data_IF_597733061820
#
_entry.id   IF_597733061820
#
_cell.length_a   1.000
_cell.length_b   1.000
_cell.length_c   1.000
_cell.angle_alpha   90.00
_cell.angle_beta   90.00
_cell.angle_gamma   90.00
#
_symmetry.space_group_name_H-M   'P 1'
#
loop_
_entity.id
_entity.type
_entity.pdbx_description
1 polymer ?
#
# COMPACT_ATOMS: atom_id res chain seq x y z
N UNK A 1 0.08 -10.43 4.75
CA UNK A 1 -0.75 -9.33 5.46
C UNK A 1 0.33 -9.19 6.80
N UNK A 2 0.93 -9.73 7.67
CA UNK A 2 1.93 -8.94 8.66
C UNK A 2 2.95 -8.14 8.25
N UNK A 3 3.59 -9.89 7.83
CA UNK A 3 4.60 -9.07 7.04
C UNK A 3 4.68 -7.85 5.52
N UNK A 4 3.45 -7.71 5.00
CA UNK A 4 3.50 -6.66 4.23
C UNK A 4 3.05 -5.40 4.79
N UNK A 5 2.64 -5.42 5.56
CA UNK A 5 2.21 -4.27 6.95
C UNK A 5 3.58 -3.62 7.16
N UNK A 6 4.58 -4.42 7.35
CA UNK A 6 5.98 -4.22 8.02
C UNK A 6 6.61 -3.59 6.95
N UNK A 7 6.63 -3.98 6.28
CA UNK A 7 7.18 -3.56 4.59
C UNK A 7 6.92 -2.12 4.40
N UNK A 8 5.51 -2.03 4.35
CA UNK A 8 5.07 -0.51 4.21
C UNK A 8 5.32 0.33 5.33
N UNK A 9 5.70 -0.12 6.04
CA UNK A 9 5.93 1.17 7.43
C UNK A 9 4.36 2.08 7.94
N UNK A 10 3.59 0.66 7.98
CA UNK A 10 2.27 0.90 8.66
C UNK A 10 2.05 0.45 10.02
N UNK A 11 1.26 1.40 10.90
CA UNK A 11 1.18 0.88 12.30
C UNK A 11 0.87 -0.45 12.65
N UNK A 12 1.06 -0.93 13.16
CA UNK A 12 2.11 -1.08 14.71
C UNK A 12 3.61 -1.12 13.74
N UNK A 13 4.26 -1.32 12.78
CA UNK A 13 5.32 -0.89 12.58
C UNK A 13 5.82 0.51 11.99
N UNK A 14 5.37 1.32 12.08
CA UNK A 14 5.63 2.92 11.63
C UNK A 14 6.92 2.89 12.47
N UNK A 15 8.32 2.62 12.60
CA UNK A 15 9.29 2.83 13.36
C UNK A 15 10.13 4.28 12.59
N UNK A 16 9.74 4.23 11.45
CA UNK A 16 10.79 4.92 10.58
C UNK A 16 10.25 6.20 10.74
N UNK A 17 8.60 6.50 10.69
CA UNK A 17 8.32 8.01 10.54
C UNK A 17 7.72 8.08 12.08
N UNK A 18 7.39 7.80 13.25
CA UNK A 18 7.10 7.52 14.46
C UNK A 18 6.93 8.80 15.22
N UNK A 19 5.89 9.53 14.29
CA UNK A 19 5.43 10.91 14.82
C UNK A 19 5.44 11.30 16.09
N UNK A 20 5.27 10.54 17.35
CA UNK A 20 5.13 11.07 18.58
C UNK A 20 6.65 10.53 19.23
N UNK A 21 7.30 9.75 18.87
CA UNK A 21 8.23 9.39 18.83
C UNK A 21 9.85 9.69 18.87
N UNK A 22 10.24 10.10 16.97
CA UNK A 22 11.23 10.46 16.26
C UNK A 22 10.81 12.17 15.92
N UNK A 23 9.49 12.65 15.98
CA UNK A 23 9.04 13.95 15.08
C UNK A 23 9.26 13.70 14.03
N UNK A 24 8.62 12.93 13.01
CA UNK A 24 8.72 12.29 11.67
C UNK A 24 10.27 12.06 11.00
N UNK A 25 11.36 11.66 11.94
CA UNK A 25 12.33 10.88 11.41
C UNK A 25 13.30 11.83 10.44
N UNK A 26 13.45 10.50 9.25
CA UNK A 26 14.05 10.89 8.19
C UNK A 26 13.44 11.74 7.18
N UNK A 27 12.17 12.42 7.32
CA UNK A 27 11.31 12.72 6.58
C UNK A 27 11.60 14.57 6.29
N UNK A 28 12.43 14.77 7.99
CA UNK A 28 12.50 16.07 8.53
C UNK A 28 13.62 17.28 7.74
N UNK A 29 14.57 16.33 6.94
CA UNK A 29 15.46 17.16 6.29
C UNK A 29 14.86 17.78 5.04
N UNK A 30 13.83 17.05 4.72
CA UNK A 30 13.59 17.72 3.35
C UNK A 30 12.66 18.75 2.97
N UNK A 31 12.88 19.49 1.91
CA UNK A 31 12.01 20.45 1.30
C UNK A 31 10.85 19.76 1.03
N UNK A 32 9.57 20.77 0.83
CA UNK A 32 7.98 20.39 0.38
C UNK A 32 7.65 19.26 -1.03
N UNK A 33 9.40 19.64 -2.08
CA UNK A 33 9.17 18.99 -3.17
C UNK A 33 9.84 17.59 -3.25
N UNK A 34 10.69 17.18 -2.21
CA UNK A 34 11.17 16.33 -1.99
C UNK A 34 10.32 15.03 -0.86
N UNK A 35 9.75 16.41 -0.17
CA UNK A 35 9.17 15.44 0.78
C UNK A 35 7.88 14.75 0.09
N UNK A 36 6.91 15.58 -0.40
CA UNK A 36 5.96 14.92 -1.22
C UNK A 36 6.19 13.50 -2.16
N UNK A 37 7.37 13.54 -2.89
CA UNK A 37 7.73 12.35 -3.28
C UNK A 37 7.83 11.15 -2.33
N UNK A 38 8.86 11.22 -1.33
CA UNK A 38 7.94 10.35 -0.09
C UNK A 38 7.15 9.75 -0.13
N UNK A 39 5.71 10.61 0.20
CA UNK A 39 4.21 10.66 0.55
C UNK A 39 3.97 9.81 -0.71
N UNK A 40 4.27 10.02 -1.62
CA UNK A 40 3.72 9.35 -2.97
C UNK A 40 4.09 8.41 -3.63
N UNK A 41 5.66 7.96 -3.04
CA UNK A 41 6.32 6.71 -2.96
C UNK A 41 5.61 5.66 -2.30
N UNK A 42 5.05 6.12 -0.42
CA UNK A 42 4.70 5.28 0.35
C UNK A 42 3.65 4.76 -0.01
N UNK A 43 2.91 5.67 -0.29
CA UNK A 43 1.24 5.09 -0.99
C UNK A 43 0.93 4.45 -2.22
N UNK A 44 2.18 4.59 -2.85
CA UNK A 44 2.71 3.89 -4.56
C UNK A 44 2.91 2.27 -4.13
N UNK A 45 3.57 1.86 -2.86
CA UNK A 45 3.99 0.75 -2.60
C UNK A 45 2.95 0.20 -1.91
N UNK A 46 2.08 0.28 -0.88
CA UNK A 46 1.06 0.20 -0.44
C UNK A 46 0.09 -0.35 -1.31
N UNK A 47 0.04 0.61 -2.21
CA UNK A 47 -1.20 0.31 -3.61
C UNK A 47 -0.60 -1.20 -3.89
N UNK A 48 0.77 -1.32 -4.12
CA UNK A 48 1.59 -2.16 -5.23
C UNK A 48 1.64 -3.57 -4.17
N UNK A 49 2.01 -3.74 -3.06
CA UNK A 49 1.80 -4.80 -2.23
C UNK A 49 0.63 -5.43 -2.03
N UNK A 50 -0.60 -4.59 -2.22
CA UNK A 50 -1.91 -4.99 -1.27
C UNK A 50 -2.68 -5.93 -3.18
N UNK A 51 -2.06 -4.92 -4.40
CA UNK A 51 -2.34 -5.75 -5.48
C UNK A 51 -1.63 -7.01 -6.02
N UNK A 52 -0.49 -7.37 -5.16
CA UNK A 52 0.28 -8.18 -5.37
C UNK A 52 -0.47 -9.38 -4.52
N UNK A 53 -0.39 -8.87 -3.04
CA UNK A 53 -1.20 -9.64 -2.38
C UNK A 53 -2.74 -10.50 -2.56
N UNK A 54 -3.24 -9.52 -3.50
CA UNK A 54 -4.71 -9.93 -3.87
C UNK A 54 -3.97 -11.03 -5.71
N UNK A 55 -3.41 -10.56 -6.08
CA UNK A 55 -2.89 -11.45 -7.18
C UNK A 55 -2.80 -13.06 -6.60
N UNK A 56 -1.38 -13.40 -5.51
CA UNK A 56 -1.35 -14.60 -4.87
C UNK A 56 -2.14 -15.23 -4.14
N UNK A 57 -3.07 -14.61 -3.33
CA UNK A 57 -3.73 -15.05 -2.64
C UNK A 57 -5.03 -15.04 -2.69
N UNK A 58 -5.80 -13.79 -3.68
CA UNK A 58 -7.12 -13.75 -3.76
C UNK A 58 -7.52 -13.87 -4.84
N UNK A 59 -7.17 -14.80 -6.08
CA UNK A 59 -7.30 -14.87 -7.37
C UNK A 59 -8.69 -14.74 -7.83
N UNK A 60 -8.80 -14.11 -8.81
CA UNK A 60 -10.27 -13.34 -9.14
C UNK A 60 -10.53 -14.17 -10.77
N UNK A 61 -11.96 -14.78 -11.25
CA UNK A 61 -12.29 -15.82 -12.16
C UNK A 61 -12.13 -14.65 -13.59
N UNK A 62 -10.67 -15.28 -13.98
CA UNK A 62 -10.58 -15.09 -15.78
C UNK A 62 -11.71 -15.63 -16.46
N UNK A 63 -12.72 -14.74 -17.17
CA UNK A 63 -13.21 -14.91 -18.46
C UNK A 63 -12.95 -14.80 -19.64
N UNK A 64 -12.50 -14.98 -20.92
CA UNK A 64 -11.74 -14.08 -21.46
C UNK A 64 -12.41 -13.49 -22.79
N UNK A 65 -14.04 -14.14 -22.49
CA UNK A 65 -14.55 -13.49 -23.48
C UNK A 65 -14.98 -11.82 -22.72
N UNK A 66 -15.06 -11.67 -21.65
CA UNK A 66 -15.63 -10.39 -20.87
C UNK A 66 -13.95 -10.33 -19.64
N UNK A 67 -12.97 -9.68 -20.18
CA UNK A 67 -12.09 -9.32 -19.66
C UNK A 67 -12.14 -8.10 -18.46
N UNK A 68 -13.17 -7.42 -18.79
CA UNK A 68 -13.46 -6.54 -17.69
C UNK A 68 -14.09 -7.06 -15.83
N UNK A 69 -14.64 -7.88 -16.32
CA UNK A 69 -14.92 -8.70 -15.09
C UNK A 69 -14.00 -8.77 -14.03
N UNK A 70 -13.29 -9.36 -14.54
CA UNK A 70 -11.56 -9.77 -14.09
C UNK A 70 -11.24 -8.44 -13.56
N UNK A 71 -11.04 -7.47 -14.53
CA UNK A 71 -10.30 -6.32 -13.69
C UNK A 71 -11.32 -5.67 -12.55
N UNK A 72 -12.43 -5.68 -12.53
CA UNK A 72 -13.36 -4.96 -11.61
C UNK A 72 -13.27 -5.66 -10.58
N UNK A 73 -13.39 -7.01 -10.52
CA UNK A 73 -13.22 -7.92 -9.19
C UNK A 73 -11.70 -7.90 -8.39
N UNK A 74 -10.56 -7.83 -9.61
CA UNK A 74 -9.38 -7.55 -8.92
C UNK A 74 -9.33 -6.37 -8.26
N UNK A 75 -10.02 -5.44 -8.77
CA UNK A 75 -9.76 -3.79 -8.09
C UNK A 75 -10.43 -4.02 -7.23
N UNK A 76 -11.67 -4.63 -6.69
CA UNK A 76 -12.58 -4.05 -5.83
C UNK A 76 -12.01 -4.61 -4.41
N UNK A 77 -11.31 -5.88 -4.84
CA UNK A 77 -10.17 -6.62 -3.77
C UNK A 77 -8.92 -6.27 -3.26
N UNK A 78 -8.41 -5.51 -4.26
CA UNK A 78 -7.16 -4.57 -3.63
C UNK A 78 -7.57 -3.49 -3.23
N UNK A 79 -8.41 -2.88 -3.51
CA UNK A 79 -9.36 -1.79 -2.38
C UNK A 79 -9.69 -2.11 -0.66
N UNK A 80 -10.42 -3.52 -0.82
CA UNK A 80 -10.70 -3.74 0.23
C UNK A 80 -9.81 -3.75 1.18
N UNK A 81 -8.60 -4.70 0.83
CA UNK A 81 -7.44 -4.30 1.07
C UNK A 81 -6.32 -3.39 1.79
N UNK A 82 -6.39 -2.80 0.61
CA UNK A 82 -5.86 -1.14 0.70
C UNK A 82 -6.54 -0.60 2.24
N UNK A 83 -8.05 -0.65 2.55
CA UNK A 83 -8.89 -0.25 3.34
C UNK A 83 -7.69 -0.46 4.81
N UNK A 84 -7.59 -1.44 5.22
CA UNK A 84 -6.92 -2.46 6.21
C UNK A 84 -5.67 -1.85 6.01
N UNK A 85 -4.97 -0.99 5.39
CA UNK A 85 -3.51 -0.44 5.64
C UNK A 85 -3.82 0.94 6.16
N UNK A 86 -4.85 0.93 6.15
CA UNK A 86 -4.89 2.86 6.67
C UNK A 86 -5.51 2.66 8.28
#
# INVERSE_FOLDING_TARGET
FISTLAETNRAPFDLTEGESELVSGFNVEYAAGPFALFFIAEYANIIIINIFTAILFLGTSHNPHIPELYTINFTIKSLLLTISFL
#
